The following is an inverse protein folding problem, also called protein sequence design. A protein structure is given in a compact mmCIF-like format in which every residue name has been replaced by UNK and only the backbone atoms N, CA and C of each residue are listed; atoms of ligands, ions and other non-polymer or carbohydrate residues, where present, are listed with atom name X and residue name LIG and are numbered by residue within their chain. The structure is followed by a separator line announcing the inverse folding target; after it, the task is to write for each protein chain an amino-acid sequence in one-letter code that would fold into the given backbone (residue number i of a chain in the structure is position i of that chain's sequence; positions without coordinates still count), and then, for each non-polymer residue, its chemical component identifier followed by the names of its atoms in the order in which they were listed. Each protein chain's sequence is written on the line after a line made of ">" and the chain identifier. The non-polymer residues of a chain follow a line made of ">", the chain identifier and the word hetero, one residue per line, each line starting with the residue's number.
data_IF_314917902591
#
_entry.id   IF_314917902591
#
_cell.length_a   1.000
_cell.length_b   1.000
_cell.length_c   1.000
_cell.angle_alpha   90.00
_cell.angle_beta   90.00
_cell.angle_gamma   90.00
#
_symmetry.space_group_name_H-M   'P 1'
#
loop_
_entity.id
_entity.type
_entity.pdbx_description
1 polymer ?
#
# COMPACT_ATOMS: atom_id res chain seq x y z
N UNK A 1 2.98 14.15 14.43
CA UNK A 1 2.64 13.03 14.96
C UNK A 1 1.89 12.63 13.91
N UNK A 2 1.48 12.69 12.80
CA UNK A 2 0.10 12.28 12.31
C UNK A 2 0.21 11.24 11.08
N UNK A 3 1.00 10.93 11.12
CA UNK A 3 1.44 9.81 9.49
C UNK A 3 1.66 8.37 9.63
N UNK A 4 1.59 7.60 11.28
CA UNK A 4 1.85 6.13 11.90
C UNK A 4 0.35 5.69 11.52
N UNK A 5 -0.28 6.35 10.48
CA UNK A 5 -1.84 5.24 10.74
C UNK A 5 -2.35 5.10 9.68
N UNK A 6 -1.56 5.71 8.30
CA UNK A 6 -2.14 5.06 7.13
C UNK A 6 -1.21 4.21 6.89
N UNK A 7 -0.28 3.26 6.92
CA UNK A 7 0.23 2.81 6.43
C UNK A 7 1.03 1.81 7.33
N UNK A 8 0.54 0.40 7.87
CA UNK A 8 1.45 -0.31 9.02
C UNK A 8 1.71 -1.61 8.56
N UNK A 9 2.92 -1.93 8.51
CA UNK A 9 3.73 -3.43 8.17
C UNK A 9 3.25 -4.29 9.49
N UNK A 10 2.59 -5.59 9.47
CA UNK A 10 2.08 -6.12 10.39
C UNK A 10 3.32 -7.44 10.69
N UNK A 11 3.43 -7.66 11.99
CA UNK A 11 4.29 -8.70 12.72
C UNK A 11 4.69 -10.19 11.83
N UNK A 12 2.89 -10.46 11.21
CA UNK A 12 2.45 -11.74 10.70
C UNK A 12 2.68 -11.59 9.00
N UNK A 13 2.81 -12.97 8.38
CA UNK A 13 2.89 -13.10 6.99
C UNK A 13 1.47 -13.72 6.50
N UNK A 14 1.83 -13.41 4.94
CA UNK A 14 0.79 -14.48 4.36
C UNK A 14 0.76 -15.75 4.46
N UNK A 15 -0.36 -16.18 3.41
CA UNK A 15 0.15 -18.19 3.35
C UNK A 15 1.26 -18.44 2.79
N UNK A 16 1.84 -17.39 2.17
CA UNK A 16 2.70 -17.57 1.27
C UNK A 16 4.19 -17.15 1.75
N UNK A 17 3.76 -16.64 2.59
CA UNK A 17 5.17 -15.93 3.28
C UNK A 17 5.70 -14.57 3.48
N UNK A 18 4.90 -14.32 2.32
CA UNK A 18 5.06 -12.78 1.87
C UNK A 18 5.14 -11.55 3.27
N UNK A 19 5.39 -10.86 3.63
CA UNK A 19 5.08 -9.13 4.46
C UNK A 19 3.79 -8.26 4.06
N UNK A 20 2.66 -8.48 4.89
CA UNK A 20 1.79 -7.91 5.00
C UNK A 20 1.83 -6.52 5.39
N UNK A 21 1.21 -5.28 4.59
CA UNK A 21 1.09 -4.17 4.97
C UNK A 21 -0.35 -3.38 4.27
N UNK A 22 -0.52 -3.35 5.75
CA UNK A 22 -2.45 -3.05 5.99
C UNK A 22 -2.23 -1.05 5.98
N UNK A 23 -2.99 -1.41 5.02
CA UNK A 23 -3.54 0.36 3.99
C UNK A 23 -4.54 0.44 5.03
N UNK A 24 -5.01 1.93 5.68
CA UNK A 24 -6.31 2.20 6.32
C UNK A 24 -6.84 3.59 5.26
N UNK A 25 -7.23 3.15 4.52
CA UNK A 25 -8.08 4.60 3.31
C UNK A 25 -8.48 5.32 4.19
N UNK A 26 -9.17 5.56 5.19
CA UNK A 26 -10.07 6.35 5.91
C UNK A 26 -9.53 7.52 6.55
N UNK A 27 -8.18 7.22 6.83
CA UNK A 27 -7.03 7.90 7.71
C UNK A 27 -6.28 8.72 6.84
N UNK A 28 -6.05 8.49 5.41
CA UNK A 28 -5.89 9.37 4.31
C UNK A 28 -6.13 10.68 4.35
N UNK A 29 -5.97 11.54 4.51
CA UNK A 29 -6.10 13.60 4.44
C UNK A 29 -5.75 13.73 3.13
N UNK A 30 -6.13 14.34 2.43
CA UNK A 30 -6.09 15.69 1.29
C UNK A 30 -5.91 16.90 2.01
N UNK A 31 -6.12 17.45 3.03
CA UNK A 31 -6.15 18.71 3.50
C UNK A 31 -4.65 18.60 3.84
N UNK A 32 -4.10 19.76 3.33
CA UNK A 32 -2.78 20.06 4.09
C UNK A 32 -1.73 19.28 3.41
N UNK A 33 -2.05 18.07 2.18
CA UNK A 33 -1.21 17.12 2.16
C UNK A 33 -0.35 17.54 0.94
N UNK A 34 0.99 17.09 0.72
CA UNK A 34 1.76 17.53 -0.61
C UNK A 34 2.28 15.78 -0.88
N UNK A 35 2.96 16.30 -2.14
CA UNK A 35 3.08 14.88 -3.17
C UNK A 35 4.27 14.67 -2.86
N UNK A 36 5.42 15.11 -2.43
CA UNK A 36 6.51 14.50 -2.36
C UNK A 36 6.29 13.96 -0.99
N UNK A 37 6.14 14.71 -0.03
CA UNK A 37 5.90 13.97 1.36
C UNK A 37 5.83 12.55 1.20
N UNK A 38 4.44 12.51 0.69
CA UNK A 38 3.39 11.49 0.68
C UNK A 38 4.15 10.50 -0.30
N UNK A 39 4.66 10.80 -1.68
CA UNK A 39 6.51 10.06 -2.42
C UNK A 39 7.21 9.33 -1.07
N UNK A 40 8.10 10.21 -0.67
CA UNK A 40 9.21 9.65 0.59
C UNK A 40 8.30 8.89 1.62
N UNK A 41 7.14 8.92 2.01
CA UNK A 41 6.17 8.25 2.84
C UNK A 41 5.97 6.74 2.41
N UNK A 42 5.79 6.77 1.28
CA UNK A 42 5.39 5.39 0.41
C UNK A 42 6.78 4.96 -0.04
N UNK A 43 7.91 5.69 -0.32
CA UNK A 43 9.29 4.69 -0.27
C UNK A 43 9.50 4.14 0.89
N UNK A 44 9.31 4.93 2.22
CA UNK A 44 9.90 4.73 3.45
C UNK A 44 9.27 3.52 3.47
N UNK A 45 7.85 3.39 3.53
CA UNK A 45 7.18 2.17 4.06
C UNK A 45 7.57 0.70 2.81
N UNK A 46 7.86 1.01 1.68
CA UNK A 46 8.44 0.15 1.04
C UNK A 46 9.66 -0.47 0.97
N UNK A 47 10.62 0.44 1.40
CA UNK A 47 12.09 0.28 2.14
C UNK A 47 11.93 -0.47 3.45
N UNK A 48 11.12 0.07 4.06
CA UNK A 48 10.89 -1.00 6.14
C UNK A 48 10.60 -2.19 5.66
N UNK A 49 9.31 -2.51 4.55
CA UNK A 49 8.94 -3.64 3.79
C UNK A 49 10.58 -4.63 3.45
N UNK A 50 10.42 -3.98 2.54
CA UNK A 50 12.48 -4.76 2.07
C UNK A 50 13.27 -5.07 3.13
N UNK A 51 13.57 -4.13 4.00
CA UNK A 51 14.15 -4.40 5.24
C UNK A 51 13.80 -5.72 5.97
N UNK A 52 12.96 -6.00 6.18
CA UNK A 52 12.03 -6.88 7.31
C UNK A 52 12.67 -8.56 5.99
N UNK A 53 12.40 -8.26 4.60
CA UNK A 53 12.61 -9.65 3.88
C UNK A 53 13.99 -9.91 4.29
N UNK A 54 15.11 -8.76 3.69
CA UNK A 54 16.65 -9.17 3.88
C UNK A 54 16.87 -9.87 5.46
N UNK A 55 16.81 -9.41 6.38
CA UNK A 55 16.55 -9.67 7.56
C UNK A 55 16.08 -11.70 7.86
N UNK A 56 15.66 -11.53 7.06
CA UNK A 56 14.77 -13.12 7.40
C UNK A 56 15.70 -13.84 5.88
N UNK A 57 16.20 -13.61 5.24
CA UNK A 57 17.01 -14.26 3.53
C UNK A 57 17.68 -15.22 4.50
N UNK A 58 18.04 -15.70 5.68
CA UNK A 58 18.39 -16.75 5.80
C UNK A 58 17.76 -18.51 5.86
N UNK A 59 16.54 -17.45 5.17
CA UNK A 59 15.57 -19.24 5.23
C UNK A 59 15.33 -18.78 3.67
N UNK A 60 16.04 -20.24 2.90
CA UNK A 60 16.06 -20.16 1.42
C UNK A 60 14.85 -20.11 0.47
N UNK A 61 13.46 -20.02 0.92
CA UNK A 61 12.20 -20.11 -0.07
C UNK A 61 11.41 -18.59 0.45
N UNK A 62 11.77 -17.97 0.69
CA UNK A 62 10.93 -16.51 1.37
C UNK A 62 10.48 -15.87 0.03
N UNK A 63 9.24 -15.45 -0.91
CA UNK A 63 8.97 -15.10 -1.17
C UNK A 63 10.06 -13.39 -1.27
N UNK A 64 10.37 -12.41 -2.57
CA UNK A 64 10.66 -11.42 -2.60
C UNK A 64 9.49 -10.49 -2.66
N UNK A 65 8.45 -10.59 -2.68
CA UNK A 65 6.83 -10.28 -2.80
C UNK A 65 6.51 -9.44 -1.35
N UNK A 66 5.58 -8.73 -1.73
CA UNK A 66 4.84 -7.90 -0.64
C UNK A 66 3.14 -8.28 -0.88
N UNK A 67 2.35 -8.89 0.59
CA UNK A 67 0.56 -8.62 0.37
C UNK A 67 0.81 -6.89 0.52
N UNK A 68 -0.11 -6.29 0.00
CA UNK A 68 -0.52 -5.03 0.54
C UNK A 68 -2.53 -5.22 0.83
N UNK A 69 -2.90 -5.03 1.95
CA UNK A 69 -4.14 -5.02 2.02
C UNK A 69 -4.68 -3.15 2.23
N UNK A 70 -5.57 -3.37 1.64
CA UNK A 70 -6.42 -1.68 1.56
C UNK A 70 -7.99 -1.58 2.07
N UNK A 71 -7.97 -1.55 3.35
CA UNK A 71 -9.06 -1.26 4.32
C UNK A 71 -9.64 -0.22 3.88
N UNK A 72 -10.79 0.02 3.48
CA UNK A 72 -11.95 0.73 3.05
C UNK A 72 -13.04 0.84 3.81
N UNK A 73 -12.81 0.31 4.87
CA UNK A 73 -13.84 0.80 5.43
C UNK A 73 -14.18 2.34 6.34
N UNK A 74 -15.66 2.66 6.04
CA UNK A 74 -15.37 4.30 6.35
C UNK A 74 -14.93 5.16 5.39
N UNK A 75 -14.47 4.49 4.14
CA UNK A 75 -13.71 5.22 2.69
C UNK A 75 -14.77 5.70 2.22
N UNK A 76 -14.66 7.24 1.63
CA UNK A 76 -15.50 8.04 1.32
C UNK A 76 -14.55 9.17 0.37
N UNK A 77 -15.42 9.95 -0.44
CA UNK A 77 -14.33 11.27 -0.82
C UNK A 77 -13.92 11.80 -0.50
N UNK A 78 -13.81 12.28 0.68
CA UNK A 78 -12.41 13.23 1.31
C UNK A 78 -10.92 12.70 1.51
N UNK A 79 -10.96 11.39 1.40
CA UNK A 79 -9.88 10.40 1.54
C UNK A 79 -9.56 9.90 0.29
N UNK A 80 -9.90 10.33 -0.92
CA UNK A 80 -9.95 10.07 -1.94
C UNK A 80 -9.23 10.10 -2.94
N UNK A 81 -8.22 9.41 -3.06
CA UNK A 81 -6.63 10.25 -3.62
C UNK A 81 -5.96 9.59 -4.77
N UNK A 82 -6.69 9.99 -5.72
CA UNK A 82 -6.28 9.45 -7.23
C UNK A 82 -5.08 9.81 -7.70
N UNK A 83 -4.71 10.92 -7.64
CA UNK A 83 -2.89 11.61 -7.76
C UNK A 83 -1.59 10.40 -6.39
N UNK A 84 -1.96 10.11 -5.68
CA UNK A 84 -1.17 9.32 -4.67
C UNK A 84 -1.39 7.84 -5.18
N UNK A 85 -2.24 7.01 -5.37
CA UNK A 85 -2.45 6.17 -5.67
C UNK A 85 -1.93 5.85 -7.23
N UNK A 86 -2.13 6.33 -8.28
CA UNK A 86 -1.01 6.31 -9.45
C UNK A 86 0.50 6.47 -9.25
N UNK A 87 0.46 7.61 -8.54
CA UNK A 87 1.98 7.38 -7.71
C UNK A 87 2.77 6.46 -7.30
N UNK A 88 1.83 5.48 -6.13
CA UNK A 88 1.96 4.28 -5.87
C UNK A 88 2.09 3.43 -6.64
N UNK A 89 0.99 3.04 -7.40
CA UNK A 89 1.33 1.87 -8.49
C UNK A 89 2.44 2.14 -9.67
N UNK A 90 2.78 3.80 -10.11
CA UNK A 90 4.06 3.81 -10.64
C UNK A 90 5.04 3.63 -9.91
N UNK A 91 5.08 3.56 -8.71
CA UNK A 91 6.60 3.49 -7.73
C UNK A 91 6.87 1.85 -7.90
N UNK A 92 5.26 1.24 -8.22
CA UNK A 92 5.70 -0.35 -7.80
C UNK A 92 5.93 -0.98 -9.51
N UNK A 93 5.57 -0.57 -10.37
CA UNK A 93 5.64 -1.25 -11.52
C UNK A 93 6.90 -0.47 -12.37
N UNK A 94 7.33 0.79 -12.39
CA UNK A 94 8.40 1.27 -12.91
C UNK A 94 10.12 1.18 -11.78
N UNK A 95 9.56 1.70 -10.00
CA UNK A 95 10.96 1.13 -9.78
C UNK A 95 11.39 0.07 -8.89
N UNK A 96 10.23 -0.50 -8.64
CA UNK A 96 10.43 -1.55 -7.72
C UNK A 96 9.61 -2.77 -8.42
N UNK A 97 9.54 -3.45 -9.78
CA UNK A 97 8.83 -4.60 -10.68
C UNK A 97 9.12 -5.70 -9.73
N UNK A 98 8.22 -6.58 -9.80
CA UNK A 98 7.72 -7.70 -8.78
C UNK A 98 7.75 -7.63 -7.70
N UNK A 99 7.85 -6.93 -6.88
CA UNK A 99 7.29 -6.56 -5.30
C UNK A 99 6.14 -6.54 -5.17
N UNK A 100 5.24 -6.10 -5.79
CA UNK A 100 3.74 -6.39 -5.23
C UNK A 100 3.30 -7.37 -5.70
N UNK A 101 3.34 -8.59 -4.20
CA UNK A 101 2.43 -9.89 -4.96
C UNK A 101 1.54 -10.31 -5.25
N UNK A 102 0.61 -9.55 -3.97
CA UNK A 102 -0.72 -9.39 -4.07
C UNK A 102 -1.35 -8.21 -3.82
N UNK A 103 -2.30 -7.51 -4.00
CA UNK A 103 -3.64 -6.48 -3.40
C UNK A 103 -4.70 -7.10 -2.88
N UNK A 104 -5.20 -7.00 -2.18
CA UNK A 104 -6.24 -7.29 -1.24
C UNK A 104 -6.84 -5.99 -0.85
N UNK A 105 -8.38 -5.92 -1.23
CA UNK A 105 -9.53 -4.99 -0.91
C UNK A 105 -10.72 -5.43 -0.07
N UNK A 106 -10.41 -5.11 1.05
CA UNK A 106 -11.43 -4.98 2.29
C UNK A 106 -12.07 -4.23 2.49
N UNK A 107 -13.69 -4.79 2.87
CA UNK A 107 -14.88 -3.70 3.24
C UNK A 107 -14.87 -2.64 2.35
N UNK A 108 -14.79 -3.01 0.63
CA UNK A 108 -15.30 -1.81 -0.22
C UNK A 108 -16.29 -1.16 -0.05
N UNK A 109 -16.89 0.07 0.12
CA UNK A 109 -18.31 0.78 0.15
C UNK A 109 -18.70 0.58 -1.22
N UNK A 110 -19.84 0.78 -1.77
CA UNK A 110 -20.34 0.92 -2.97
C UNK A 110 -19.84 1.98 -4.30
N UNK A 111 -19.29 3.15 -3.72
CA UNK A 111 -18.74 4.22 -3.90
C UNK A 111 -17.48 3.90 -4.56
N UNK A 112 -16.45 2.41 -4.51
CA UNK A 112 -15.80 1.86 -5.31
C UNK A 112 -15.97 1.84 -6.37
N UNK A 113 -17.37 1.11 -6.92
CA UNK A 113 -17.61 0.58 -8.11
C UNK A 113 -17.26 2.11 -9.18
N UNK A 114 -17.20 3.01 -8.44
CA UNK A 114 -17.37 4.10 -9.60
C UNK A 114 -15.95 4.41 -9.74
N UNK A 115 -15.00 4.32 -8.43
CA UNK A 115 -13.61 4.15 -9.05
C UNK A 115 -12.87 3.53 -9.38
N UNK A 116 -13.11 2.25 -9.30
CA UNK A 116 -12.63 1.40 -9.62
C UNK A 116 -11.97 1.32 -11.39
N UNK A 117 -13.22 1.68 -12.58
CA UNK A 117 -13.08 1.39 -13.52
C UNK A 117 -11.60 2.58 -14.06
N UNK A 118 -11.57 3.74 -13.48
CA UNK A 118 -10.75 4.55 -13.46
C UNK A 118 -9.16 3.69 -13.39
N UNK A 119 -9.06 3.52 -11.92
CA UNK A 119 -7.88 2.55 -11.70
C UNK A 119 -7.33 1.78 -12.31
N UNK A 120 -8.54 1.00 -12.76
CA UNK A 120 -8.06 -0.25 -13.93
C UNK A 120 -7.32 0.05 -14.86
N UNK A 121 -7.43 1.24 -15.69
CA UNK A 121 -6.73 1.70 -16.60
C UNK A 121 -4.98 2.28 -16.78
N UNK A 122 -4.69 1.90 -15.25
CA UNK A 122 -3.37 2.44 -15.26
C UNK A 122 -1.98 1.46 -15.30
#
# INVERSE_FOLDING_TARGET
>A
MGVTRLAVLVDGRDKVGRPVVFVTARNHSLIGRDMDDMTQYMVHVLVRVHMCTVRQRGQESMPDNMCLVFELKGFGLTCMDYPALRKLFTLMTDHYPERLGVCLILNAPFIFTGCWPIIRSW
#
